data_IF_629545175026
#
_entry.id   IF_629545175026
#
_cell.length_a   1.000
_cell.length_b   1.000
_cell.length_c   1.000
_cell.angle_alpha   90.00
_cell.angle_beta   90.00
_cell.angle_gamma   90.00
#
_symmetry.space_group_name_H-M   'P 1'
#
loop_
_entity.id
_entity.type
_entity.pdbx_description
1 polymer ?
#
# COMPACT_ATOMS: atom_id res chain seq x y z
N UNK A 1 -12.52 -6.38 7.96
CA UNK A 1 -13.14 -6.06 7.33
C UNK A 1 -13.88 -4.77 7.46
N UNK A 2 -14.23 -4.24 6.43
CA UNK A 2 -14.47 -2.52 6.07
C UNK A 2 -15.54 -2.09 6.80
N UNK A 3 -15.13 -1.58 8.45
CA UNK A 3 -16.46 -1.33 9.26
C UNK A 3 -15.77 0.07 9.37
N UNK A 4 -16.87 0.83 9.75
CA UNK A 4 -16.54 2.20 10.45
C UNK A 4 -15.47 2.38 11.77
N UNK A 5 -15.82 1.32 12.66
CA UNK A 5 -15.07 0.90 14.29
C UNK A 5 -13.87 0.96 13.91
N UNK A 6 -13.24 0.32 12.96
CA UNK A 6 -11.65 0.61 12.62
C UNK A 6 -10.79 1.88 12.09
N UNK A 7 -12.04 2.61 11.40
CA UNK A 7 -11.25 4.43 11.69
C UNK A 7 -12.04 4.89 12.37
N UNK A 8 -12.90 4.65 13.79
CA UNK A 8 -13.32 5.22 14.94
C UNK A 8 -11.88 5.34 15.46
N UNK A 9 -11.21 3.75 15.65
CA UNK A 9 -9.86 3.51 16.57
C UNK A 9 -8.85 4.41 15.78
N UNK A 10 -8.87 4.70 14.39
CA UNK A 10 -7.49 5.75 13.83
C UNK A 10 -7.59 7.29 14.52
N UNK A 11 -8.86 7.82 14.56
CA UNK A 11 -8.78 9.27 14.95
C UNK A 11 -8.29 9.99 15.26
N UNK A 12 -7.74 9.45 17.02
CA UNK A 12 -7.33 9.64 18.24
C UNK A 12 -5.68 9.45 17.55
N UNK A 13 -5.12 8.66 17.26
CA UNK A 13 -3.48 8.33 16.38
C UNK A 13 -3.43 8.97 15.51
N UNK A 14 -4.30 9.20 14.39
CA UNK A 14 -4.04 10.26 13.24
C UNK A 14 -4.18 11.86 14.24
N UNK A 15 -4.74 11.90 15.05
CA UNK A 15 -4.45 13.41 15.26
C UNK A 15 -3.00 13.55 15.75
N UNK A 16 -2.95 12.89 16.90
CA UNK A 16 -1.43 13.14 16.97
C UNK A 16 -0.73 12.80 16.30
N UNK A 17 -0.36 11.88 15.29
CA UNK A 17 0.12 11.76 14.15
C UNK A 17 0.58 13.31 13.40
N UNK A 18 -0.40 13.49 12.92
CA UNK A 18 -0.46 14.70 12.47
C UNK A 18 -0.10 16.20 13.20
N UNK A 19 -0.62 16.12 14.37
CA UNK A 19 0.14 17.13 15.18
C UNK A 19 1.36 16.92 15.36
N UNK A 20 2.09 16.17 15.59
CA UNK A 20 3.55 15.74 14.87
C UNK A 20 4.15 15.89 13.83
N UNK A 21 3.52 15.97 12.68
CA UNK A 21 3.84 16.14 11.21
C UNK A 21 4.38 15.31 10.55
N UNK A 22 3.54 13.91 11.03
CA UNK A 22 3.47 13.11 10.01
C UNK A 22 1.95 13.09 9.43
N UNK A 23 2.08 12.86 8.42
CA UNK A 23 0.85 12.48 7.41
C UNK A 23 0.00 12.03 7.74
N UNK A 24 0.67 10.39 7.90
CA UNK A 24 0.06 8.61 7.82
C UNK A 24 0.65 7.68 9.07
N UNK A 25 -0.30 7.71 9.98
CA UNK A 25 0.43 6.72 10.88
C UNK A 25 0.17 5.26 10.61
N UNK A 26 1.58 4.25 10.77
CA UNK A 26 1.98 2.77 10.23
C UNK A 26 1.59 2.08 11.40
N UNK A 27 0.50 1.68 10.93
CA UNK A 27 0.23 -0.39 12.52
C UNK A 27 1.68 -1.02 12.21
N UNK A 28 1.16 -1.51 13.32
CA UNK A 28 2.05 -2.77 13.71
C UNK A 28 1.05 -3.43 14.34
N UNK A 29 1.17 -4.95 14.19
CA UNK A 29 0.55 -6.70 14.55
C UNK A 29 0.42 -6.32 16.52
N UNK A 30 -0.98 -6.17 16.55
CA UNK A 30 -1.25 -6.03 18.28
C UNK A 30 -1.05 -6.74 19.09
N UNK A 31 -0.61 -7.59 18.76
CA UNK A 31 0.15 -8.92 19.51
C UNK A 31 1.83 -8.63 20.41
N UNK A 32 2.43 -8.36 19.32
CA UNK A 32 4.07 -8.05 19.28
C UNK A 32 4.51 -6.92 18.95
N UNK A 33 3.44 -6.32 18.04
CA UNK A 33 4.29 -4.82 17.54
C UNK A 33 5.51 -5.14 16.81
N UNK A 34 5.42 -5.87 16.33
CA UNK A 34 7.20 -6.34 15.73
C UNK A 34 6.48 -6.15 14.20
N UNK A 35 5.34 -6.79 13.64
CA UNK A 35 5.19 -6.89 12.38
C UNK A 35 4.37 -5.60 11.85
N UNK A 36 4.78 -5.60 10.38
CA UNK A 36 4.03 -4.21 9.54
C UNK A 36 2.63 -4.72 9.23
N UNK A 37 1.61 -3.61 9.39
CA UNK A 37 0.28 -3.93 8.64
C UNK A 37 -0.15 -3.00 7.95
N UNK A 38 -0.46 -2.17 8.32
CA UNK A 38 -1.38 -1.18 7.64
C UNK A 38 -0.56 0.31 7.53
N UNK A 39 -1.02 1.08 6.43
CA UNK A 39 -0.80 2.68 6.78
C UNK A 39 -2.00 3.37 7.14
N UNK A 40 -2.61 3.10 8.23
CA UNK A 40 -3.98 3.86 8.56
C UNK A 40 -5.08 3.08 7.48
N UNK A 41 -5.42 4.10 6.36
CA UNK A 41 -6.79 3.89 6.13
C UNK A 41 -6.26 2.66 4.54
N UNK A 42 -4.68 2.52 4.61
CA UNK A 42 -4.27 2.21 2.89
C UNK A 42 -3.28 1.01 3.84
N UNK A 43 -2.92 0.37 2.54
CA UNK A 43 -2.41 -0.93 2.82
C UNK A 43 -0.90 -0.67 2.93
N UNK A 44 -0.09 -1.46 3.16
CA UNK A 44 2.09 -1.07 3.01
C UNK A 44 2.25 -1.93 1.60
N UNK A 45 3.00 -1.14 1.13
CA UNK A 45 4.05 -1.99 0.15
C UNK A 45 5.17 -1.92 -0.02
N UNK A 46 6.32 -2.74 -0.20
CA UNK A 46 7.35 -2.18 -0.62
C UNK A 46 7.91 -3.12 -1.66
N UNK A 47 9.32 -2.48 -1.93
CA UNK A 47 9.71 -3.05 -3.78
C UNK A 47 11.43 -3.81 -3.03
N UNK A 48 11.94 -4.72 -2.69
CA UNK A 48 12.90 -5.40 -2.49
C UNK A 48 14.67 -4.83 -2.91
N UNK A 49 15.43 -4.37 -1.76
CA UNK A 49 16.87 -3.54 -1.87
C UNK A 49 17.47 -3.81 -3.77
N UNK A 50 17.28 -5.34 -4.39
CA UNK A 50 17.26 -5.54 -5.57
C UNK A 50 16.51 -5.02 -6.55
N UNK A 51 15.11 -4.35 -6.59
CA UNK A 51 14.37 -3.96 -7.29
C UNK A 51 13.61 -5.20 -8.21
N UNK A 52 13.91 -6.32 -7.33
CA UNK A 52 13.10 -7.83 -7.97
C UNK A 52 11.86 -8.08 -7.45
N UNK A 53 11.34 -7.68 -6.17
CA UNK A 53 10.50 -7.99 -5.42
C UNK A 53 9.83 -7.11 -4.92
N UNK A 54 8.36 -7.68 -5.19
CA UNK A 54 7.41 -6.98 -4.70
C UNK A 54 6.81 -7.35 -3.33
N UNK A 55 6.41 -7.20 -1.76
CA UNK A 55 6.54 -7.48 -0.99
C UNK A 55 5.37 -6.50 -0.18
N UNK A 56 4.12 -6.91 0.29
CA UNK A 56 3.23 -6.95 1.06
C UNK A 56 2.95 -7.73 2.49
N UNK A 57 2.95 -6.75 3.40
CA UNK A 57 2.49 -8.19 4.90
C UNK A 57 1.09 -8.85 4.51
N UNK A 58 1.10 -9.84 5.32
CA UNK A 58 0.42 -11.08 5.04
C UNK A 58 -0.01 -11.25 7.04
N UNK A 59 -1.62 -10.80 7.20
CA UNK A 59 -2.14 -10.91 8.61
C UNK A 59 -3.36 -11.00 8.23
N UNK A 60 -4.51 -11.72 9.09
CA UNK A 60 -5.95 -11.43 9.62
C UNK A 60 -6.70 -9.91 10.04
N UNK A 61 -5.40 -9.34 10.16
CA UNK A 61 -6.20 -8.21 10.46
C UNK A 61 -6.22 -7.59 9.97
N UNK A 62 -5.54 -7.39 8.57
CA UNK A 62 -5.09 -6.01 7.56
C UNK A 62 -6.77 -5.94 6.79
N UNK A 63 -7.32 -4.90 6.39
CA UNK A 63 -7.92 -5.14 4.86
C UNK A 63 -7.41 -5.31 3.56
N UNK A 64 -8.16 -6.22 3.04
CA UNK A 64 -7.36 -6.90 1.83
C UNK A 64 -8.06 -5.92 1.11
N UNK A 65 -7.13 -4.92 0.44
CA UNK A 65 -7.01 -3.93 -0.56
C UNK A 65 -7.16 -4.08 -1.94
N UNK A 66 -8.38 -4.42 -2.54
CA UNK A 66 -8.43 -4.62 -3.66
C UNK A 66 -7.28 -4.11 -4.77
N UNK A 67 -7.07 -2.42 -4.47
CA UNK A 67 -5.71 -1.74 -5.11
C UNK A 67 -4.49 -2.68 -4.90
N UNK A 68 -4.41 -3.01 -3.89
CA UNK A 68 -3.21 -4.03 -2.97
C UNK A 68 -2.97 -5.48 -4.45
N UNK A 69 -4.18 -5.88 -4.17
CA UNK A 69 -4.27 -7.28 -5.26
C UNK A 69 -3.98 -7.07 -6.70
N UNK A 70 -4.60 -5.90 -6.91
CA UNK A 70 -4.45 -5.44 -8.48
C UNK A 70 -2.73 -5.01 -8.91
N UNK A 71 -2.06 -4.18 -8.11
CA UNK A 71 -0.63 -3.79 -7.81
C UNK A 71 0.27 -5.76 -7.72
N UNK A 72 0.15 -6.36 -7.21
CA UNK A 72 0.23 -7.34 -6.86
C UNK A 72 0.61 -8.08 -8.23
N UNK A 73 -0.49 -8.12 -8.93
CA UNK A 73 -0.73 -8.90 -10.31
C UNK A 73 -0.12 -7.85 -11.26
N UNK A 74 -0.02 -7.23 -11.70
CA UNK A 74 0.78 -6.02 -12.07
C UNK A 74 2.52 -6.11 -11.79
N UNK A 75 2.63 -6.09 -11.01
CA UNK A 75 4.25 -6.71 -10.61
C UNK A 75 4.49 -8.07 -11.14
N UNK A 76 3.75 -8.75 -11.36
CA UNK A 76 3.94 -10.14 -11.90
C UNK A 76 4.07 -10.04 -13.11
N UNK A 77 2.96 -9.54 -13.88
CA UNK A 77 3.28 -9.04 -15.51
C UNK A 77 4.47 -8.15 -16.09
N UNK A 78 4.68 -7.53 -14.99
CA UNK A 78 6.33 -7.05 -14.91
C UNK A 78 7.38 -7.94 -14.93
N UNK A 79 6.95 -8.98 -14.82
CA UNK A 79 8.26 -9.70 -14.19
C UNK A 79 8.57 -9.98 -12.81
N UNK A 80 8.09 -8.92 -11.91
CA UNK A 80 8.87 -9.01 -10.31
C UNK A 80 8.54 -10.27 -9.84
N UNK A 81 9.28 -11.07 -8.77
CA UNK A 81 8.12 -11.83 -7.59
C UNK A 81 7.52 -10.66 -6.68
N UNK A 82 6.99 -11.46 -5.95
CA UNK A 82 5.68 -11.09 -5.36
C UNK A 82 5.36 -11.87 -4.19
N UNK A 83 5.98 -11.45 -2.47
CA UNK A 83 5.84 -11.98 -1.78
C UNK A 83 4.68 -11.15 -0.43
N UNK A 84 3.64 -12.14 -0.38
CA UNK A 84 2.25 -12.28 0.60
C UNK A 84 2.90 -12.82 1.97
N UNK A 85 4.01 -12.24 2.72
CA UNK A 85 4.07 -12.73 4.04
C UNK A 85 4.24 -11.64 5.85
N UNK A 86 4.83 -12.25 6.61
CA UNK A 86 4.41 -11.33 7.63
C UNK A 86 6.09 -10.32 7.29
N UNK A 87 6.48 -8.98 7.40
CA UNK A 87 7.20 -7.99 7.59
C UNK A 87 7.53 -7.18 8.47
N UNK A 88 9.03 -7.59 9.52
CA UNK A 88 9.38 -6.86 10.56
C UNK A 88 10.00 -5.61 10.68
N UNK A 89 8.90 -4.84 11.14
CA UNK A 89 9.32 -3.24 11.37
C UNK A 89 11.21 -2.85 11.24
N UNK A 90 11.97 -4.22 11.29
CA UNK A 90 13.53 -4.12 11.70
C UNK A 90 13.66 -4.22 9.79
N UNK A 91 12.87 -4.68 9.13
CA UNK A 91 13.41 -5.24 7.90
C UNK A 91 13.11 -3.86 6.61
N UNK A 92 12.64 -2.79 6.98
CA UNK A 92 12.77 -1.31 6.28
C UNK A 92 13.73 -1.09 5.80
N UNK A 93 15.14 -1.03 6.31
CA UNK A 93 16.13 -0.46 5.59
C UNK A 93 16.61 -1.96 4.55
N UNK A 94 16.20 -2.51 4.27
CA UNK A 94 16.52 -3.58 3.22
C UNK A 94 15.41 -3.27 1.69
N UNK A 95 14.45 -2.24 1.78
CA UNK A 95 13.62 -2.08 1.05
C UNK A 95 13.91 -0.59 -0.01
N UNK A 96 14.24 -0.56 -1.09
CA UNK A 96 14.80 0.73 -1.99
C UNK A 96 13.19 1.29 -1.65
N UNK A 97 12.04 0.43 -2.13
CA UNK A 97 11.12 1.71 -1.64
C UNK A 97 9.91 1.38 -1.24
N UNK A 98 8.89 2.19 -0.79
CA UNK A 98 8.13 1.98 0.47
C UNK A 98 6.69 2.44 0.03
N UNK A 99 5.32 2.27 -0.15
CA UNK A 99 4.38 2.92 -0.32
C UNK A 99 3.21 3.01 0.69
N UNK A 100 2.25 3.94 0.37
CA UNK A 100 1.07 3.52 1.00
C UNK A 100 0.06 2.96 -0.41
N UNK A 101 -0.91 2.15 -0.44
CA UNK A 101 -1.59 1.84 -1.31
C UNK A 101 -2.76 1.71 -1.14
N UNK A 102 -4.39 2.31 -1.34
CA UNK A 102 -5.29 2.08 -1.59
C UNK A 102 -6.49 2.81 -2.34
N UNK A 103 -7.71 2.43 -3.11
CA UNK A 103 -8.41 3.07 -3.84
C UNK A 103 -8.38 4.67 -4.50
N UNK A 104 -7.90 5.92 -2.47
CA UNK A 104 -8.29 7.04 -3.47
C UNK A 104 -6.74 7.48 -3.55
N UNK A 105 -5.52 6.77 -3.21
CA UNK A 105 -4.57 7.28 -3.49
C UNK A 105 -3.32 6.03 -4.48
N UNK A 106 -3.80 5.39 -4.98
CA UNK A 106 -3.29 4.18 -5.96
C UNK A 106 -1.86 3.81 -5.09
N UNK A 107 -0.87 4.84 -5.21
CA UNK A 107 0.26 4.76 -4.74
C UNK A 107 0.74 6.11 -3.87
N UNK A 108 1.20 6.18 -2.44
CA UNK A 108 1.64 7.27 -1.70
C UNK A 108 3.27 6.74 -1.57
N UNK A 109 4.07 7.38 -2.47
CA UNK A 109 5.53 7.09 -1.88
C UNK A 109 5.68 7.43 -0.57
N UNK A 110 6.56 6.60 0.57
CA UNK A 110 7.10 6.98 1.56
C UNK A 110 8.37 7.00 1.80
N UNK A 111 9.17 8.07 1.87
CA UNK A 111 11.04 8.64 1.98
C UNK A 111 11.29 8.38 3.60
N UNK A 112 10.01 8.11 4.53
CA UNK A 112 10.70 7.96 6.11
C UNK A 112 9.81 7.47 6.90
N UNK A 113 10.25 6.63 7.54
CA UNK A 113 9.04 6.37 8.63
C UNK A 113 9.69 6.62 10.04
N UNK A 114 8.97 7.10 11.05
CA UNK A 114 9.50 7.12 11.99
C UNK A 114 9.00 6.13 13.29
N UNK A 115 9.75 5.58 14.69
CA UNK A 115 9.28 4.85 15.72
C UNK A 115 10.09 5.62 16.98
N UNK A 116 9.67 6.53 17.96
CA UNK A 116 9.94 6.78 18.62
C UNK A 116 11.19 7.68 18.17
N UNK A 117 12.36 7.55 18.72
CA UNK A 117 13.32 8.23 18.59
C UNK A 117 14.18 7.71 16.83
N UNK A 118 13.74 6.50 16.77
CA UNK A 118 14.29 6.05 15.63
C UNK A 118 13.60 6.42 13.96
N UNK A 119 14.32 6.98 13.03
CA UNK A 119 13.46 7.66 11.82
C UNK A 119 14.88 6.79 11.09
N UNK A 120 13.97 6.08 10.33
CA UNK A 120 14.04 5.23 9.12
C UNK A 120 14.25 5.55 7.95
N UNK A 121 14.76 6.08 6.65
CA UNK A 121 14.91 6.84 5.66
C UNK A 121 14.65 5.81 4.67
N UNK A 122 13.90 5.88 3.58
CA UNK A 122 13.56 4.39 2.27
C UNK A 122 14.63 4.72 1.58
N UNK A 123 14.19 6.03 0.72
CA UNK A 123 14.84 6.16 -1.04
C UNK A 123 14.22 7.26 -1.38
N UNK A 124 14.55 8.00 -2.36
CA UNK A 124 14.24 8.90 -3.34
C UNK A 124 13.24 8.37 -4.58
N UNK A 125 14.04 7.16 -4.76
CA UNK A 125 13.65 6.87 -6.27
C UNK A 125 12.48 5.90 -5.75
N UNK A 126 11.37 6.18 -6.53
CA UNK A 126 10.08 5.36 -6.76
C UNK A 126 9.68 4.58 -8.22
N UNK A 127 10.89 3.96 -9.08
CA UNK A 127 10.86 3.73 -9.90
C UNK A 127 9.38 2.68 -10.55
N UNK A 128 9.84 1.74 -10.27
CA UNK A 128 9.02 0.61 -9.73
C UNK A 128 7.31 0.82 -9.33
N UNK A 129 7.33 1.78 -8.34
CA UNK A 129 6.30 1.59 -7.72
C UNK A 129 5.10 2.84 -8.72
N UNK A 130 6.11 3.64 -9.28
CA UNK A 130 5.14 5.05 -10.12
C UNK A 130 4.80 4.10 -11.30
N UNK A 131 5.80 3.37 -11.48
CA UNK A 131 5.41 2.16 -13.08
C UNK A 131 4.31 1.49 -12.56
N UNK A 132 4.34 0.89 -11.52
CA UNK A 132 2.75 0.33 -11.25
C UNK A 132 1.32 1.07 -11.07
N UNK A 133 1.88 2.32 -10.43
CA UNK A 133 0.87 3.29 -10.24
C UNK A 133 0.01 3.75 -11.60
N UNK A 134 1.01 3.63 -12.62
CA UNK A 134 0.79 4.34 -13.86
C UNK A 134 -0.08 3.32 -14.72
N UNK A 135 0.19 1.92 -14.53
CA UNK A 135 -0.21 0.64 -14.91
C UNK A 135 -1.68 0.82 -14.39
N UNK A 136 -1.96 0.77 -13.09
CA UNK A 136 -3.34 0.85 -12.53
C UNK A 136 -3.85 2.38 -13.16
N UNK A 137 -3.65 3.52 -13.25
CA UNK A 137 -4.17 4.17 -13.81
C UNK A 137 -4.49 4.32 -15.25
N UNK A 138 -3.78 3.90 -15.68
CA UNK A 138 -4.01 3.45 -17.30
C UNK A 138 -5.20 2.60 -18.07
N UNK A 139 -5.52 1.59 -16.65
CA UNK A 139 -6.64 0.66 -16.71
C UNK A 139 -7.38 1.48 -16.23
N UNK A 140 -7.29 2.16 -15.72
CA UNK A 140 -9.13 2.62 -15.04
C UNK A 140 -8.92 3.88 -15.54
N UNK A 141 -8.36 4.60 -16.44
CA UNK A 141 -8.84 5.48 -17.66
C UNK A 141 -9.49 4.88 -18.71
N UNK A 142 -9.07 3.86 -19.04
CA UNK A 142 -9.24 2.53 -20.47
C UNK A 142 -7.92 3.27 -21.80
N UNK A 143 -6.66 3.53 -21.29
CA UNK A 143 -5.63 4.17 -21.74
C UNK A 143 -4.82 3.07 -22.21
N UNK A 144 -5.21 2.10 -21.56
CA UNK A 144 -4.49 0.44 -21.33
C UNK A 144 -5.62 -0.73 -21.69
N UNK A 145 -5.46 -1.55 -22.44
CA UNK A 145 -6.07 -2.64 -22.47
C UNK A 145 -6.07 -3.41 -21.30
N UNK A 146 -7.74 -4.03 -20.85
CA UNK A 146 -7.89 -4.76 -19.48
C UNK A 146 -7.91 -6.04 -19.97
N UNK A 147 -6.45 -6.54 -19.82
CA UNK A 147 -6.33 -7.78 -19.87
C UNK A 147 -6.71 -9.33 -18.81
N UNK A 148 -6.87 -8.78 -17.73
CA UNK A 148 -7.70 -9.52 -16.69
C UNK A 148 -9.01 -8.96 -16.40
N UNK A 149 -9.75 -8.31 -17.33
CA UNK A 149 -11.45 -8.16 -17.39
C UNK A 149 -11.67 -7.65 -15.78
N UNK A 150 -10.93 -6.42 -15.47
CA UNK A 150 -11.46 -5.76 -14.20
C UNK A 150 -12.29 -4.53 -14.24
N UNK A 151 -12.38 -4.24 -15.76
CA UNK A 151 -13.10 -3.10 -16.24
C UNK A 151 -14.21 -3.60 -16.61
N UNK A 152 -15.70 -3.14 -15.80
CA UNK A 152 -16.72 -2.91 -16.58
C UNK A 152 -17.68 -1.72 -16.92
N UNK A 153 -17.58 -2.21 -17.90
CA UNK A 153 -18.72 -0.90 -19.13
C UNK A 153 -20.07 -0.07 -18.26
N UNK A 154 -20.13 0.48 -17.60
CA UNK A 154 -21.27 1.09 -17.21
C UNK A 154 -21.71 1.82 -18.18
N UNK A 155 -23.20 1.17 -18.66
CA UNK A 155 -24.15 1.72 -19.66
C UNK A 155 -25.01 2.57 -19.44
N UNK A 156 -25.35 3.79 -19.64
CA UNK A 156 -26.41 4.09 -19.00
C UNK A 156 -27.85 3.34 -18.76
N UNK A 157 -28.00 2.73 -18.24
CA UNK A 157 -29.96 2.06 -17.83
C UNK A 157 -30.69 3.52 -17.70
N UNK A 158 -31.60 3.34 -18.54
CA UNK A 158 -32.77 4.44 -18.35
C UNK A 158 -33.13 4.28 -16.63
N UNK A 159 -33.27 5.50 -16.26
CA UNK A 159 -33.51 5.38 -14.94
C UNK A 159 -34.72 4.61 -14.64
N UNK A 160 -35.42 3.81 -13.98
CA UNK A 160 -36.74 3.42 -13.27
C UNK A 160 -37.92 4.56 -13.15
#
# INVERSE_FOLDING_TARGET
>A
VKCAGNYAADVVPASEAAAAGYPIGLYLDAKEHKYIEEFSTSNFVAVSGDKSTYITPKSDSILPSITNIMLRQLARDRGMQVEERPVEFSELNSFSQVAACGTAVIVTPIKSITKGAVKVEIGEDFDELSALYKDVRALQTGDKEDVHGWCTKVTDKPLP
#
